data_IF_346008260207
#
_entry.id   IF_346008260207
#
_cell.length_a   1.000
_cell.length_b   1.000
_cell.length_c   1.000
_cell.angle_alpha   90.00
_cell.angle_beta   90.00
_cell.angle_gamma   90.00
#
_symmetry.space_group_name_H-M   'P 1'
#
loop_
_entity.id
_entity.type
_entity.pdbx_description
1 polymer ?
#
# COMPACT_ATOMS: atom_id res chain seq x y z
N UNK A 1 -63.27 20.17 -18.27
CA UNK A 1 -62.73 21.05 -16.89
C UNK A 1 -61.01 20.62 -17.34
N UNK A 2 -59.89 21.61 -17.72
CA UNK A 2 -58.66 21.70 -18.37
C UNK A 2 -58.08 22.59 -17.14
N UNK A 3 -57.37 22.10 -15.49
CA UNK A 3 -56.66 22.49 -14.97
C UNK A 3 -55.56 22.98 -15.50
N UNK A 4 -55.13 23.95 -16.42
CA UNK A 4 -53.89 24.70 -15.95
C UNK A 4 -52.92 24.85 -15.25
N UNK A 5 -52.00 24.31 -14.72
CA UNK A 5 -50.61 24.96 -13.72
C UNK A 5 -50.38 25.96 -14.19
N UNK A 6 -50.24 26.96 -13.48
CA UNK A 6 -49.12 28.15 -13.97
C UNK A 6 -47.55 27.50 -13.84
N UNK A 7 -47.02 27.93 -15.06
CA UNK A 7 -45.80 27.93 -15.37
C UNK A 7 -45.51 29.04 -14.44
N UNK A 8 -44.38 28.11 -13.52
CA UNK A 8 -43.06 29.63 -12.67
C UNK A 8 -42.20 29.98 -13.62
N UNK A 9 -42.18 31.15 -13.89
CA UNK A 9 -40.67 31.68 -14.20
C UNK A 9 -39.72 31.48 -13.08
N UNK A 10 -38.82 30.60 -13.70
CA UNK A 10 -37.31 30.80 -12.46
C UNK A 10 -36.61 31.86 -12.71
N UNK A 11 -36.48 32.15 -11.43
CA UNK A 11 -35.56 33.72 -11.57
C UNK A 11 -33.82 33.30 -12.13
N UNK A 12 -33.57 34.30 -12.78
CA UNK A 12 -32.18 34.05 -12.77
C UNK A 12 -31.31 33.34 -12.27
N UNK A 13 -31.14 33.80 -10.58
CA UNK A 13 -30.71 33.31 -9.84
C UNK A 13 -30.49 31.60 -9.65
N UNK A 14 -32.00 31.39 -9.93
CA UNK A 14 -32.32 30.06 -10.01
C UNK A 14 -31.67 28.90 -10.99
N UNK A 15 -31.64 30.21 -12.09
CA UNK A 15 -30.62 29.47 -13.49
C UNK A 15 -29.29 29.05 -12.85
N UNK A 16 -28.62 29.93 -12.33
CA UNK A 16 -27.51 30.33 -12.02
C UNK A 16 -26.76 29.31 -11.22
N UNK A 17 -27.64 29.41 -10.20
CA UNK A 17 -27.50 27.62 -9.00
C UNK A 17 -27.68 26.55 -9.66
N UNK A 18 -28.69 26.04 -10.83
CA UNK A 18 -28.76 25.08 -11.59
C UNK A 18 -27.37 24.02 -12.72
N UNK A 19 -26.77 25.76 -12.81
CA UNK A 19 -25.53 25.79 -13.53
C UNK A 19 -24.08 25.42 -13.06
N UNK A 20 -23.92 26.02 -12.26
CA UNK A 20 -23.14 26.48 -11.10
C UNK A 20 -22.68 25.44 -9.78
N UNK A 21 -23.81 24.72 -9.79
CA UNK A 21 -23.68 23.27 -8.98
C UNK A 21 -22.72 22.53 -9.87
N UNK A 22 -21.40 21.90 -8.98
CA UNK A 22 -20.37 21.18 -9.11
C UNK A 22 -21.25 19.53 -9.58
N UNK A 23 -20.63 19.46 -10.71
CA UNK A 23 -20.79 17.95 -11.40
C UNK A 23 -20.87 16.93 -10.46
N UNK A 24 -21.78 16.39 -9.96
CA UNK A 24 -21.66 15.27 -8.77
C UNK A 24 -20.60 14.23 -9.34
N UNK A 25 -19.68 14.28 -8.78
CA UNK A 25 -18.27 13.64 -8.96
C UNK A 25 -18.91 11.73 -8.76
N UNK A 26 -18.84 11.27 -10.55
CA UNK A 26 -18.96 9.68 -10.62
C UNK A 26 -18.72 9.09 -9.35
N UNK A 27 -19.92 8.55 -8.71
CA UNK A 27 -19.75 7.48 -7.46
C UNK A 27 -19.01 6.53 -7.92
N UNK A 28 -17.77 6.61 -7.99
CA UNK A 28 -16.97 5.46 -8.43
C UNK A 28 -17.42 3.86 -8.45
N UNK A 29 -17.68 3.19 -9.47
CA UNK A 29 -18.12 1.96 -9.24
C UNK A 29 -17.69 0.67 -8.25
N UNK A 30 -18.61 0.36 -7.74
CA UNK A 30 -18.06 -1.13 -6.89
C UNK A 30 -16.66 -2.04 -7.39
N UNK A 31 -16.44 -1.72 -8.74
CA UNK A 31 -15.54 -2.62 -9.27
C UNK A 31 -14.47 -1.50 -9.82
N UNK A 32 -14.11 -0.28 -9.58
CA UNK A 32 -12.95 0.29 -9.34
C UNK A 32 -12.73 0.44 -8.15
N UNK A 33 -13.60 0.55 -7.19
CA UNK A 33 -13.06 0.36 -5.84
C UNK A 33 -12.29 -0.50 -5.36
N UNK A 34 -13.08 -2.22 -5.68
CA UNK A 34 -12.60 -3.60 -5.14
C UNK A 34 -11.00 -3.14 -6.60
N UNK A 35 -10.95 -3.01 -7.24
CA UNK A 35 -9.57 -2.85 -8.19
C UNK A 35 -8.41 -1.93 -7.35
N UNK A 36 -8.78 -1.18 -7.27
CA UNK A 36 -7.81 -0.43 -6.26
C UNK A 36 -7.53 -0.62 -5.20
N UNK A 37 -8.55 -1.43 -4.09
CA UNK A 37 -7.97 -2.01 -3.11
C UNK A 37 -7.28 -3.71 -3.63
N UNK A 38 -7.40 -4.32 -4.74
CA UNK A 38 -6.43 -4.95 -5.32
C UNK A 38 -5.26 -4.64 -5.47
N UNK A 39 -4.88 -3.32 -6.20
CA UNK A 39 -3.23 -3.02 -6.65
C UNK A 39 -3.07 -2.23 -5.38
N UNK A 40 -3.77 -2.01 -4.28
CA UNK A 40 -2.69 -1.25 -2.91
C UNK A 40 -2.53 -2.96 -2.30
N UNK A 41 -3.32 -3.54 -2.20
CA UNK A 41 -2.86 -5.13 -1.81
C UNK A 41 -1.55 -5.84 -2.07
N UNK A 42 -1.58 -6.06 -3.75
CA UNK A 42 -0.21 -6.03 -4.43
C UNK A 42 0.71 -5.41 -4.00
N UNK A 43 0.89 -3.82 -3.56
CA UNK A 43 1.83 -3.02 -3.43
C UNK A 43 2.26 -3.37 -2.44
N UNK A 44 1.56 -3.71 -1.28
CA UNK A 44 1.91 -3.81 0.29
C UNK A 44 2.99 -5.16 -0.08
N UNK A 45 1.72 -6.32 -0.49
CA UNK A 45 2.71 -7.48 -0.48
C UNK A 45 3.92 -7.40 -1.14
N UNK A 46 4.14 -6.66 -2.29
CA UNK A 46 5.55 -6.64 -2.95
C UNK A 46 6.71 -5.77 -2.55
N UNK A 47 6.24 -4.76 -1.11
CA UNK A 47 7.26 -4.63 -0.46
C UNK A 47 7.48 -5.72 0.77
N UNK A 48 7.41 -6.61 1.05
CA UNK A 48 7.54 -7.65 1.96
C UNK A 48 7.43 -8.88 1.02
N UNK A 49 8.93 -9.76 1.10
CA UNK A 49 9.22 -11.41 1.44
C UNK A 49 9.65 -12.13 2.54
N UNK A 50 9.27 -13.32 2.34
CA UNK A 50 9.45 -14.35 3.36
C UNK A 50 11.06 -14.80 3.60
N UNK A 51 12.31 -14.12 4.18
CA UNK A 51 13.11 -14.52 4.73
C UNK A 51 13.67 -15.46 5.29
N UNK A 52 13.98 -16.56 5.43
CA UNK A 52 14.19 -17.67 6.81
C UNK A 52 12.96 -17.55 7.28
N UNK A 53 11.95 -17.92 7.02
CA UNK A 53 10.27 -17.92 7.40
C UNK A 53 10.00 -16.65 8.10
N UNK A 54 11.28 -15.79 7.92
CA UNK A 54 10.31 -14.70 8.68
C UNK A 54 9.88 -13.42 7.75
N UNK A 55 8.63 -12.67 7.51
CA UNK A 55 8.59 -11.91 7.18
C UNK A 55 9.72 -10.10 6.94
N UNK A 56 9.86 -10.09 6.01
CA UNK A 56 10.95 -8.59 6.32
C UNK A 56 10.06 -8.40 4.93
N UNK A 57 10.13 -6.62 5.45
CA UNK A 57 9.64 -6.04 4.54
C UNK A 57 10.79 -4.48 4.51
N UNK A 58 10.39 -3.94 3.37
CA UNK A 58 11.29 -2.85 3.11
C UNK A 58 10.95 -2.05 4.34
N UNK A 59 11.77 -0.70 4.93
CA UNK A 59 11.87 -0.17 6.12
C UNK A 59 12.48 -0.71 7.30
N UNK A 60 11.75 -1.71 7.29
CA UNK A 60 12.99 -2.95 8.32
C UNK A 60 13.96 -2.73 8.44
N UNK A 61 14.68 -2.82 9.96
CA UNK A 61 16.41 -2.80 10.09
C UNK A 61 16.37 -3.63 10.48
N UNK A 62 17.25 -4.84 10.38
CA UNK A 62 17.68 -5.96 10.26
C UNK A 62 19.38 -6.60 10.59
N UNK A 63 19.54 -7.47 10.79
CA UNK A 63 20.90 -8.39 11.63
C UNK A 63 21.31 -9.13 10.95
N UNK A 64 21.69 -9.63 9.88
CA UNK A 64 21.82 -10.71 8.94
C UNK A 64 23.30 -11.42 9.09
N UNK A 65 23.17 -12.91 8.98
CA UNK A 65 24.67 -13.80 8.76
C UNK A 65 24.84 -14.54 7.86
N UNK A 66 25.40 -14.14 6.98
CA UNK A 66 26.33 -14.56 5.66
C UNK A 66 27.58 -15.29 6.11
N UNK A 67 27.51 -16.55 5.94
CA UNK A 67 28.71 -17.61 6.38
C UNK A 67 28.95 -17.22 7.98
N UNK A 68 30.44 -16.28 7.71
CA UNK A 68 31.23 -15.98 8.98
C UNK A 68 30.81 -14.61 9.50
N UNK A 69 29.91 -13.50 8.66
CA UNK A 69 30.36 -12.25 8.85
C UNK A 69 28.57 -12.10 9.02
N UNK A 70 28.03 -10.71 9.52
CA UNK A 70 27.26 -9.94 9.62
C UNK A 70 27.21 -9.13 9.25
N UNK A 71 25.79 -8.52 8.67
CA UNK A 71 25.33 -7.27 8.03
C UNK A 71 24.16 -6.54 8.57
N UNK A 72 23.94 -5.57 9.23
CA UNK A 72 23.54 -4.91 9.76
C UNK A 72 22.62 -3.92 8.61
N UNK A 73 21.33 -3.05 8.89
CA UNK A 73 21.05 -2.32 7.75
C UNK A 73 19.64 -2.00 7.46
N UNK A 74 19.18 -1.14 6.90
CA UNK A 74 17.69 -1.11 6.87
C UNK A 74 17.74 -1.51 5.34
N UNK A 75 16.54 -2.45 5.02
CA UNK A 75 16.20 -3.07 3.78
C UNK A 75 15.19 -1.91 3.14
N UNK A 76 16.20 -1.53 1.84
CA UNK A 76 15.47 -0.68 1.22
C UNK A 76 15.10 -1.61 -0.29
N UNK A 77 15.14 -2.90 -0.69
CA UNK A 77 14.58 -3.68 -1.43
C UNK A 77 14.79 -5.46 -0.76
N UNK A 78 13.11 -5.80 -1.01
CA UNK A 78 12.97 -7.29 -0.80
C UNK A 78 12.67 -7.63 -2.67
N UNK A 79 13.21 -8.76 -2.69
CA UNK A 79 13.15 -9.56 -4.59
C UNK A 79 13.11 -11.03 -4.08
N UNK A 80 12.80 -11.42 -5.37
CA UNK A 80 12.40 -13.06 -5.23
C UNK A 80 14.24 -13.91 -5.33
N UNK A 81 14.99 -13.40 -5.43
CA UNK A 81 16.21 -14.13 -5.49
C UNK A 81 17.25 -13.24 -3.89
N UNK A 82 16.91 -12.03 -3.27
CA UNK A 82 17.89 -11.78 -2.48
C UNK A 82 16.93 -10.22 -2.04
N UNK A 83 17.95 -9.28 -0.65
CA UNK A 83 17.60 -8.53 -0.33
C UNK A 83 18.44 -7.64 -0.21
N UNK A 84 18.33 -6.71 -0.59
CA UNK A 84 19.32 -5.09 -0.54
C UNK A 84 19.39 -4.29 1.02
N UNK A 85 20.49 -4.06 1.85
CA UNK A 85 20.23 -3.15 2.66
C UNK A 85 21.68 -2.31 2.14
N UNK A 86 20.76 -0.89 3.22
CA UNK A 86 21.82 0.15 3.28
C UNK A 86 21.92 0.26 4.56
N UNK A 87 23.59 0.49 4.73
CA UNK A 87 23.61 1.40 6.05
C UNK A 87 24.91 2.34 5.92
N UNK A 88 25.18 3.15 6.26
CA UNK A 88 25.63 4.86 6.08
C UNK A 88 26.29 5.00 5.19
N UNK A 89 24.86 4.72 3.97
CA UNK A 89 25.49 5.08 2.32
C UNK A 89 26.06 4.05 2.40
N UNK A 90 26.40 2.79 2.42
CA UNK A 90 26.86 1.93 1.82
C UNK A 90 25.28 0.64 1.76
N UNK A 91 25.32 0.33 0.38
CA UNK A 91 23.95 -0.67 -0.19
C UNK A 91 25.02 -2.26 -0.37
N UNK A 92 24.29 -3.38 0.17
CA UNK A 92 24.93 -4.68 0.62
C UNK A 92 23.59 -5.10 -0.11
N UNK A 93 23.55 -5.91 -1.42
CA UNK A 93 22.83 -6.82 -1.96
C UNK A 93 23.35 -8.43 -1.34
N UNK A 94 22.34 -8.54 -0.97
CA UNK A 94 22.45 -10.65 -0.13
C UNK A 94 21.84 -11.55 -0.77
N UNK A 95 21.97 -12.39 -1.44
CA UNK A 95 21.27 -13.64 -1.96
C UNK A 95 20.55 -14.55 -0.71
N UNK A 96 19.16 -14.54 -0.74
CA UNK A 96 18.99 -15.08 -0.20
C UNK A 96 19.05 -16.52 0.30
N UNK A 97 19.83 -17.48 -0.51
CA UNK A 97 20.32 -18.67 -0.02
C UNK A 97 21.12 -18.97 0.74
N UNK A 98 22.27 -17.32 0.81
CA UNK A 98 23.40 -17.32 1.69
C UNK A 98 23.36 -16.58 2.98
N UNK A 99 21.92 -16.29 3.27
CA UNK A 99 21.47 -16.00 4.69
C UNK A 99 21.18 -17.01 5.47
N UNK A 100 22.23 -17.10 6.47
CA UNK A 100 21.69 -18.24 7.42
C UNK A 100 21.35 -18.04 8.40
N UNK A 101 20.93 -16.41 8.73
CA UNK A 101 20.13 -16.06 10.19
C UNK A 101 19.42 -14.83 9.31
N UNK A 102 18.31 -14.67 9.82
CA UNK A 102 17.68 -13.19 10.04
C UNK A 102 17.69 -13.08 11.20
N UNK A 103 17.78 -11.95 11.70
CA UNK A 103 16.45 -11.03 12.81
C UNK A 103 16.09 -9.56 12.46
N UNK A 104 15.11 -9.01 12.86
CA UNK A 104 14.38 -8.17 12.90
C UNK A 104 14.41 -7.08 13.71
N UNK A 105 15.44 -6.45 14.15
CA UNK A 105 15.52 -5.51 15.31
C UNK A 105 14.89 -4.49 15.61
N UNK A 106 14.23 -3.12 14.05
CA UNK A 106 12.87 -2.85 14.18
C UNK A 106 12.09 -3.12 12.68
N UNK A 107 10.69 -2.81 13.10
CA UNK A 107 9.72 -2.95 12.04
C UNK A 107 9.97 -1.66 11.36
N UNK A 108 9.58 -2.01 9.81
CA UNK A 108 9.42 -0.33 9.42
C UNK A 108 7.81 -0.46 9.30
N UNK A 109 7.83 0.76 8.17
CA UNK A 109 6.24 1.00 7.55
C UNK A 109 5.32 -0.18 7.24
N UNK A 110 5.91 -0.55 6.06
CA UNK A 110 5.22 -1.51 5.18
C UNK A 110 4.94 -2.78 6.40
N UNK A 111 5.33 -3.36 7.45
CA UNK A 111 4.87 -4.55 7.99
C UNK A 111 3.96 -3.87 9.22
N UNK A 112 3.81 -2.79 9.16
CA UNK A 112 2.64 -2.64 9.76
C UNK A 112 1.31 -2.58 8.98
N UNK A 113 1.54 -1.62 7.33
CA UNK A 113 0.13 -2.26 6.41
C UNK A 113 0.00 -3.47 6.43
N UNK A 114 0.81 -4.93 5.96
CA UNK A 114 0.86 -6.05 5.83
C UNK A 114 0.05 -6.46 6.84
N UNK A 115 0.65 -6.06 8.35
CA UNK A 115 -0.34 -6.71 9.48
C UNK A 115 -1.44 -6.70 9.43
N UNK A 116 -2.13 -5.17 9.31
CA UNK A 116 -3.25 -4.25 9.20
C UNK A 116 -4.66 -5.04 7.31
N UNK A 117 -3.95 -5.37 6.75
CA UNK A 117 -4.27 -5.94 5.62
C UNK A 117 -4.52 -7.83 6.04
N UNK A 118 -3.24 -8.57 6.99
CA UNK A 118 -3.57 -9.81 6.98
C UNK A 118 -4.70 -9.71 7.56
N UNK A 119 -4.62 -9.17 9.30
CA UNK A 119 -6.09 -9.16 9.82
C UNK A 119 -7.12 -8.89 9.24
N UNK A 120 -7.09 -7.90 8.00
CA UNK A 120 -8.85 -7.82 7.59
C UNK A 120 -9.58 -9.26 6.25
N UNK A 121 -8.14 -9.93 6.50
CA UNK A 121 -8.41 -10.92 5.13
C UNK A 121 -8.78 -12.23 5.97
N UNK A 122 -7.99 -12.65 7.72
CA UNK A 122 -8.04 -13.79 7.89
C UNK A 122 -7.93 -13.83 8.85
N UNK A 123 -8.74 -12.62 9.42
CA UNK A 123 -8.80 -12.25 11.50
C UNK A 123 -10.83 -12.42 11.14
N UNK A 124 -11.30 -13.32 10.87
CA UNK A 124 -12.81 -13.26 10.67
C UNK A 124 -12.98 -14.08 12.33
#
# INVERSE_FOLDING_TARGET
MGSEEPRRDKTVDQLIDEVTSPEPQPKESGVELAQREKIHLHDVLDKCADVRMLKICIDDYILVRVGRYWYEGTVVEVGKLGIVMENQGHEVAIALGKISVVEVLRRGKWYRLYRELRSKIYGG
#
